data_IF_230040578713
#
_entry.id   IF_230040578713
#
_cell.length_a   1.000
_cell.length_b   1.000
_cell.length_c   1.000
_cell.angle_alpha   90.00
_cell.angle_beta   90.00
_cell.angle_gamma   90.00
#
_symmetry.space_group_name_H-M   'P 1'
#
loop_
_entity.id
_entity.type
_entity.pdbx_description
1 polymer ?
#
# COMPACT_ATOMS: atom_id res chain seq x y z
N UNK A 1 13.41 22.39 -27.27
CA UNK A 1 12.95 23.48 -26.98
C UNK A 1 13.18 24.19 -28.11
N UNK A 2 14.46 24.06 -28.87
CA UNK A 2 14.34 24.91 -30.65
C UNK A 2 13.14 24.44 -31.03
N UNK A 3 12.72 23.08 -31.33
CA UNK A 3 11.74 22.95 -32.43
C UNK A 3 10.28 23.15 -31.40
N UNK A 4 10.15 23.39 -30.35
CA UNK A 4 9.09 23.76 -29.91
C UNK A 4 9.02 25.84 -30.01
N UNK A 5 9.66 26.31 -30.28
CA UNK A 5 9.81 27.87 -30.19
C UNK A 5 9.21 28.35 -32.01
N UNK A 6 9.62 27.13 -32.68
CA UNK A 6 9.25 27.17 -34.20
C UNK A 6 8.08 26.87 -34.68
N UNK A 7 7.09 25.73 -34.12
CA UNK A 7 5.78 25.83 -33.85
C UNK A 7 5.18 26.56 -32.96
N UNK A 8 5.66 27.68 -31.82
CA UNK A 8 4.82 29.00 -30.96
C UNK A 8 4.63 29.95 -32.27
N UNK A 9 5.76 30.18 -33.14
CA UNK A 9 5.66 31.45 -33.78
C UNK A 9 4.95 31.03 -35.25
N UNK A 10 4.61 30.01 -35.45
CA UNK A 10 3.79 30.21 -37.00
C UNK A 10 2.29 29.60 -36.31
N UNK A 11 2.11 29.77 -35.19
CA UNK A 11 0.51 29.93 -34.80
C UNK A 11 0.20 31.20 -34.32
N UNK A 12 1.27 32.33 -34.46
CA UNK A 12 1.41 33.48 -34.05
C UNK A 12 0.72 34.66 -34.97
N UNK A 13 0.01 34.09 -36.16
CA UNK A 13 -0.62 34.86 -37.22
C UNK A 13 -1.87 35.66 -36.80
N UNK A 14 -2.42 35.22 -35.86
CA UNK A 14 -4.24 35.62 -35.65
C UNK A 14 -4.07 36.33 -33.83
N UNK A 15 -4.34 37.49 -33.84
CA UNK A 15 -4.44 39.06 -33.01
C UNK A 15 -5.27 38.03 -32.04
N UNK A 16 -6.10 37.14 -32.12
CA UNK A 16 -7.47 36.25 -31.01
C UNK A 16 -6.53 35.07 -30.54
N UNK A 17 -5.83 34.75 -31.25
CA UNK A 17 -5.18 33.76 -30.21
C UNK A 17 -4.02 34.02 -29.47
N UNK A 18 -3.19 34.88 -29.83
CA UNK A 18 -2.32 35.50 -29.07
C UNK A 18 -2.91 36.67 -27.67
N UNK A 19 -4.49 36.94 -27.70
CA UNK A 19 -4.99 37.55 -26.40
C UNK A 19 -4.90 36.31 -25.52
N UNK A 20 -5.60 35.53 -26.34
CA UNK A 20 -6.29 33.95 -25.40
C UNK A 20 -4.97 33.53 -24.58
N UNK A 21 -3.84 33.64 -25.07
CA UNK A 21 -2.74 32.94 -24.70
C UNK A 21 -2.31 33.72 -23.61
N UNK A 22 -1.94 35.29 -23.71
CA UNK A 22 -1.50 36.31 -22.92
C UNK A 22 -2.85 35.83 -21.72
N UNK A 23 -3.76 35.89 -21.80
CA UNK A 23 -4.41 35.52 -20.69
C UNK A 23 -4.49 34.32 -20.60
N UNK A 24 -4.46 33.34 -20.53
CA UNK A 24 -4.51 31.94 -20.19
C UNK A 24 -2.92 31.90 -19.12
N UNK A 25 -1.38 32.50 -19.93
CA UNK A 25 -0.64 32.47 -18.90
C UNK A 25 -0.80 33.34 -17.62
N UNK A 26 -1.23 35.04 -18.07
CA UNK A 26 -1.70 35.60 -16.65
C UNK A 26 -2.62 34.97 -15.52
N UNK A 27 -3.48 34.44 -15.79
CA UNK A 27 -4.74 33.35 -15.07
C UNK A 27 -3.50 32.33 -14.78
N UNK A 28 -2.72 31.34 -15.08
CA UNK A 28 -2.06 30.96 -14.38
C UNK A 28 -0.84 30.95 -13.58
N UNK A 29 -0.40 32.29 -14.14
CA UNK A 29 0.59 33.42 -12.94
C UNK A 29 -0.25 33.50 -12.18
N UNK A 30 -1.20 34.17 -12.14
CA UNK A 30 -1.84 34.72 -10.67
C UNK A 30 -2.42 33.44 -10.08
N UNK A 31 -3.00 32.40 -10.72
CA UNK A 31 -3.54 31.20 -9.90
C UNK A 31 -1.94 30.84 -9.02
N UNK A 32 -0.68 30.11 -9.39
CA UNK A 32 0.59 29.71 -8.93
C UNK A 32 0.89 30.96 -7.98
N UNK A 33 0.69 32.44 -8.03
CA UNK A 33 1.19 32.97 -7.32
C UNK A 33 0.06 33.57 -5.86
N UNK A 34 -1.33 33.07 -6.45
CA UNK A 34 -1.73 33.06 -4.90
C UNK A 34 -1.84 31.75 -3.91
N UNK A 35 -1.82 31.05 -4.97
CA UNK A 35 -1.35 29.68 -4.10
C UNK A 35 -0.04 29.53 -3.36
N UNK A 36 1.31 29.73 -3.81
CA UNK A 36 2.42 30.30 -3.24
C UNK A 36 2.37 31.05 -1.99
N UNK A 37 1.62 32.17 -2.03
CA UNK A 37 1.56 32.82 -1.09
C UNK A 37 0.53 32.21 0.05
N UNK A 38 -0.62 31.41 -0.31
CA UNK A 38 -1.19 30.84 0.86
C UNK A 38 -0.81 30.07 1.54
N UNK A 39 -0.27 28.81 0.76
CA UNK A 39 1.27 28.50 1.43
C UNK A 39 1.88 28.69 1.92
N UNK A 40 2.26 29.38 2.03
CA UNK A 40 3.69 30.45 2.60
C UNK A 40 2.82 30.84 3.91
N UNK A 41 1.32 31.83 4.16
CA UNK A 41 0.57 32.20 5.17
C UNK A 41 0.43 30.98 6.12
N UNK A 42 -0.12 29.39 5.47
CA UNK A 42 -0.17 28.71 6.30
C UNK A 42 1.46 28.00 7.01
N UNK A 43 2.17 27.72 6.30
CA UNK A 43 3.39 27.63 7.15
C UNK A 43 3.74 28.60 8.21
N UNK A 44 3.75 29.65 7.74
CA UNK A 44 3.90 30.57 9.13
C UNK A 44 3.32 30.78 10.31
N UNK A 45 1.76 30.61 10.13
CA UNK A 45 0.67 30.08 11.38
C UNK A 45 1.32 29.01 11.95
N UNK A 46 1.25 27.85 11.11
CA UNK A 46 1.70 26.39 12.09
C UNK A 46 2.87 26.65 12.81
N UNK A 47 3.86 27.35 11.93
CA UNK A 47 5.48 27.88 12.93
C UNK A 47 4.86 28.34 14.06
N UNK A 48 4.40 29.65 14.01
CA UNK A 48 4.08 30.82 15.21
C UNK A 48 3.24 29.93 16.27
N UNK A 49 1.96 28.68 15.81
CA UNK A 49 1.29 27.81 17.09
C UNK A 49 2.24 27.04 17.70
N UNK A 50 3.41 26.74 17.15
CA UNK A 50 4.99 25.63 17.87
C UNK A 50 5.56 26.17 18.41
N UNK A 51 5.56 27.49 18.26
CA UNK A 51 6.56 28.37 19.27
C UNK A 51 6.16 28.63 20.19
N UNK A 52 4.61 29.37 20.19
CA UNK A 52 3.77 29.42 21.42
C UNK A 52 3.51 28.23 22.24
N UNK A 53 3.52 26.77 21.96
CA UNK A 53 3.44 25.60 22.31
C UNK A 53 4.67 25.30 23.27
N UNK A 54 5.51 25.74 22.58
CA UNK A 54 7.06 25.84 23.20
C UNK A 54 7.28 26.62 24.37
N UNK A 55 6.78 27.91 24.27
CA UNK A 55 7.20 28.42 25.19
C UNK A 55 6.06 27.98 26.97
N UNK A 56 5.01 27.85 26.36
CA UNK A 56 4.20 27.51 27.53
C UNK A 56 4.26 26.27 28.41
N UNK A 57 5.14 24.92 27.93
CA UNK A 57 6.12 23.68 28.50
C UNK A 57 7.13 24.25 29.33
N UNK A 58 7.73 25.27 29.38
CA UNK A 58 9.21 25.78 29.81
C UNK A 58 8.65 26.04 31.62
N UNK A 59 7.40 26.53 31.89
CA UNK A 59 6.97 27.24 33.51
C UNK A 59 6.48 26.25 34.04
N UNK A 60 6.51 25.15 34.22
CA UNK A 60 5.78 23.96 35.27
C UNK A 60 6.86 22.97 35.78
N UNK A 61 7.25 23.71 37.25
CA UNK A 61 8.13 23.03 37.97
C UNK A 61 7.37 21.83 38.66
N UNK A 62 8.18 20.00 37.86
CA UNK A 62 6.78 19.20 38.71
C UNK A 62 7.92 19.32 40.38
N UNK A 63 7.26 19.06 41.59
CA UNK A 63 7.85 18.59 42.80
C UNK A 63 7.15 17.04 42.96
N UNK A 64 7.95 16.01 43.41
CA UNK A 64 7.62 14.46 43.50
C UNK A 64 7.06 14.34 45.53
N UNK A 65 6.41 13.53 45.56
CA UNK A 65 5.72 12.99 46.25
C UNK A 65 4.26 12.74 46.57
N UNK A 66 4.43 11.19 46.89
CA UNK A 66 3.07 10.48 47.51
C UNK A 66 2.36 9.46 46.91
N UNK A 67 2.82 8.54 47.50
CA UNK A 67 2.46 6.80 47.42
C UNK A 67 1.58 6.67 48.43
N UNK A 68 0.11 6.97 48.59
CA UNK A 68 -0.76 6.53 49.38
C UNK A 68 -1.57 5.58 49.20
N UNK A 69 -2.25 4.56 49.93
CA UNK A 69 -3.04 3.50 50.22
C UNK A 69 -4.53 3.86 49.57
N UNK A 70 -5.54 3.71 48.88
CA UNK A 70 -6.33 3.12 48.86
C UNK A 70 -7.31 1.70 48.99
N UNK A 71 -7.48 1.72 49.70
CA UNK A 71 -8.76 0.10 50.08
C UNK A 71 -10.24 0.96 49.88
N UNK A 72 -11.04 0.22 48.34
CA UNK A 72 -12.17 1.03 48.38
C UNK A 72 -13.27 -0.71 48.63
N UNK A 73 -13.95 -0.64 49.90
CA UNK A 73 -14.92 -1.59 49.83
C UNK A 73 -15.79 -0.94 49.55
N UNK A 74 -16.36 -1.38 48.72
CA UNK A 74 -18.32 -1.25 47.70
C UNK A 74 -18.76 -2.07 46.74
N UNK A 75 -19.57 -2.95 46.80
CA UNK A 75 -19.93 -3.68 45.43
C UNK A 75 -20.20 -2.51 44.07
N UNK A 76 -19.74 -1.72 43.92
CA UNK A 76 -19.58 -1.27 42.32
C UNK A 76 -20.32 -2.33 41.05
N UNK A 77 -21.38 -2.13 40.57
CA UNK A 77 -21.36 -3.18 39.45
C UNK A 77 -20.41 -3.16 38.50
N UNK A 78 -19.93 -4.61 38.19
CA UNK A 78 -18.92 -4.78 37.26
C UNK A 78 -19.16 -3.92 36.46
N UNK A 79 -18.26 -2.61 36.18
CA UNK A 79 -18.12 -1.96 35.26
C UNK A 79 -17.05 -2.63 34.25
N UNK A 80 -17.45 -3.10 33.01
CA UNK A 80 -16.93 -4.24 32.17
C UNK A 80 -15.76 -2.77 32.31
N UNK A 81 -14.83 -3.72 31.51
CA UNK A 81 -13.46 -2.98 30.65
C UNK A 81 -13.71 -2.81 29.58
N UNK A 82 -14.83 -3.47 29.01
CA UNK A 82 -15.60 -2.57 27.85
C UNK A 82 -16.87 -1.79 28.05
N UNK A 83 -17.11 -1.13 29.37
CA UNK A 83 -18.29 0.06 29.26
C UNK A 83 -17.70 0.91 29.13
N UNK A 84 -16.36 1.46 29.01
CA UNK A 84 -15.78 2.46 28.75
C UNK A 84 -14.71 1.97 27.37
N UNK A 85 -14.60 1.84 26.38
CA UNK A 85 -13.71 1.50 25.53
C UNK A 85 -12.60 2.92 25.01
N UNK A 86 -11.89 3.33 26.28
CA UNK A 86 -11.18 4.67 25.95
C UNK A 86 -9.45 4.15 25.22
N UNK A 87 -9.56 3.81 24.05
CA UNK A 87 -8.26 3.14 23.52
C UNK A 87 -7.62 4.38 23.10
N UNK A 88 -6.04 3.89 24.17
CA UNK A 88 -5.43 5.13 24.17
C UNK A 88 -4.54 5.16 22.79
N UNK A 89 -4.57 6.87 22.54
CA UNK A 89 -4.27 6.83 21.14
C UNK A 89 -2.55 7.08 21.51
N UNK A 90 -1.92 6.45 20.47
CA UNK A 90 -0.62 6.43 20.48
C UNK A 90 0.14 7.40 19.81
N UNK A 91 0.76 8.08 19.66
CA UNK A 91 1.45 9.41 18.68
C UNK A 91 2.35 8.35 17.93
N UNK A 92 2.13 8.33 16.62
CA UNK A 92 2.88 7.73 15.81
C UNK A 92 4.04 8.26 15.80
N UNK A 93 4.71 9.46 16.05
CA UNK A 93 6.05 9.65 15.76
C UNK A 93 6.46 10.04 17.62
N UNK A 94 6.00 9.08 18.51
CA UNK A 94 6.79 9.27 19.48
C UNK A 94 8.24 8.99 19.27
N UNK A 95 9.27 10.10 19.91
CA UNK A 95 10.61 9.94 20.19
C UNK A 95 11.13 8.58 20.34
N UNK A 96 11.45 7.63 21.58
CA UNK A 96 11.56 6.43 22.07
C UNK A 96 10.73 5.71 20.87
N UNK A 97 9.78 5.32 20.41
CA UNK A 97 9.47 4.58 19.43
C UNK A 97 10.67 4.51 18.83
N UNK A 98 10.30 5.90 17.84
CA UNK A 98 11.56 6.29 16.84
C UNK A 98 13.45 5.82 17.33
N UNK A 99 13.56 5.78 18.40
CA UNK A 99 15.15 5.96 18.96
C UNK A 99 15.26 4.30 18.81
N UNK A 100 13.73 3.22 19.03
CA UNK A 100 14.00 2.21 18.86
C UNK A 100 13.88 1.47 17.54
N UNK A 101 13.15 2.14 16.69
CA UNK A 101 13.33 2.28 14.94
C UNK A 101 15.21 2.96 14.75
N UNK A 102 15.50 1.75 14.89
CA UNK A 102 17.25 2.91 13.89
C UNK A 102 17.17 1.73 12.44
N UNK A 103 16.41 2.26 12.06
CA UNK A 103 16.43 1.92 10.06
C UNK A 103 17.72 2.15 10.30
N UNK A 104 18.41 0.71 9.79
CA UNK A 104 20.39 1.36 9.05
C UNK A 104 19.97 2.31 7.93
N UNK A 105 20.16 3.45 7.94
CA UNK A 105 20.20 4.30 6.73
C UNK A 105 21.21 4.04 6.39
N UNK A 106 21.28 3.13 5.03
CA UNK A 106 22.07 3.05 3.95
C UNK A 106 20.99 4.30 3.41
N UNK A 107 21.78 5.20 2.97
CA UNK A 107 21.04 6.63 2.23
C UNK A 107 21.01 5.75 0.78
N UNK A 108 19.27 6.02 0.77
CA UNK A 108 18.77 5.54 -0.93
C UNK A 108 19.69 5.92 -2.23
N UNK A 109 20.20 7.26 -1.99
CA UNK A 109 21.09 7.87 -2.91
C UNK A 109 21.93 7.32 -3.69
N UNK A 110 22.64 6.01 -2.87
CA UNK A 110 23.61 4.83 -3.34
C UNK A 110 22.91 3.68 -4.18
N UNK A 111 21.32 3.87 -3.74
CA UNK A 111 21.01 2.20 -4.33
C UNK A 111 20.54 2.10 -5.73
N UNK A 112 21.62 2.58 -6.46
CA UNK A 112 21.86 1.82 -7.53
C UNK A 112 21.04 0.72 -7.89
N UNK A 113 19.73 0.55 -8.77
CA UNK A 113 19.34 -1.04 -9.04
C UNK A 113 20.94 -2.04 -9.29
N UNK A 114 21.01 -2.54 -8.87
CA UNK A 114 22.90 -3.24 -9.61
C UNK A 114 22.29 -3.90 -10.87
N UNK A 115 21.41 -4.17 -11.24
CA UNK A 115 20.88 -4.73 -12.49
C UNK A 115 19.97 -3.52 -13.14
N UNK A 116 20.32 -2.95 -14.61
CA UNK A 116 19.58 -2.40 -15.38
C UNK A 116 18.13 -3.42 -16.07
N UNK A 117 16.98 -3.01 -15.99
CA UNK A 117 15.84 -3.79 -16.08
C UNK A 117 15.93 -3.94 -17.83
N UNK A 118 16.12 -5.20 -18.34
CA UNK A 118 16.47 -5.02 -20.03
C UNK A 118 15.44 -5.75 -20.65
N UNK A 119 14.16 -5.59 -20.17
CA UNK A 119 12.63 -6.17 -20.63
C UNK A 119 11.61 -5.36 -20.17
N UNK A 120 10.21 -4.83 -21.16
CA UNK A 120 9.35 -4.27 -20.81
C UNK A 120 8.59 -4.76 -21.28
N UNK A 121 7.02 -4.86 -20.70
CA UNK A 121 5.71 -5.26 -21.04
C UNK A 121 5.17 -4.41 -21.72
N UNK A 122 4.76 -4.56 -22.99
CA UNK A 122 3.69 -3.64 -23.53
C UNK A 122 2.93 -3.91 -24.16
N UNK A 123 1.45 -3.92 -24.20
CA UNK A 123 0.32 -4.87 -24.73
C UNK A 123 0.64 -5.90 -25.02
N UNK A 124 0.61 -7.09 -24.14
CA UNK A 124 1.00 -8.21 -23.94
C UNK A 124 2.13 -8.96 -25.34
N UNK A 125 3.38 -7.40 -25.36
CA UNK A 125 4.56 -7.97 -25.92
C UNK A 125 5.42 -7.33 -24.87
N UNK A 126 6.56 -8.39 -25.14
CA UNK A 126 7.63 -8.18 -24.45
C UNK A 126 9.19 -7.49 -25.20
N UNK A 127 9.54 -5.71 -24.72
CA UNK A 127 10.35 -5.58 -25.56
C UNK A 127 11.35 -5.63 -24.69
N UNK A 128 12.76 -6.11 -26.23
CA UNK A 128 14.10 -5.89 -25.17
C UNK A 128 14.75 -4.55 -25.43
N UNK A 129 15.28 -4.27 -24.51
CA UNK A 129 15.43 -2.83 -24.39
C UNK A 129 17.15 -3.27 -24.61
N UNK A 130 17.70 -4.10 -24.21
CA UNK A 130 19.11 -4.45 -24.45
C UNK A 130 19.90 -4.78 -25.57
N UNK A 131 20.34 -4.16 -26.80
CA UNK A 131 21.47 -4.99 -27.71
C UNK A 131 21.96 -6.03 -27.63
N UNK A 132 22.51 -5.98 -26.25
CA UNK A 132 23.58 -7.03 -26.29
C UNK A 132 23.29 -8.74 -25.39
N UNK A 133 21.97 -8.54 -25.18
CA UNK A 133 21.42 -9.80 -24.71
C UNK A 133 19.96 -10.43 -25.29
N UNK A 134 19.98 -11.71 -25.62
CA UNK A 134 18.90 -12.40 -26.54
C UNK A 134 18.11 -12.69 -25.48
N UNK A 135 16.26 -12.77 -25.18
CA UNK A 135 15.60 -12.73 -24.25
C UNK A 135 14.03 -14.12 -25.13
N UNK A 136 14.11 -15.12 -24.50
CA UNK A 136 12.78 -15.46 -24.03
C UNK A 136 11.70 -15.13 -23.02
N UNK A 137 10.74 -15.56 -23.06
CA UNK A 137 9.53 -15.16 -22.33
C UNK A 137 8.75 -16.80 -22.24
N UNK A 138 8.29 -16.94 -20.98
CA UNK A 138 7.04 -17.96 -20.73
C UNK A 138 5.72 -17.13 -20.08
N UNK A 139 4.10 -18.01 -19.98
CA UNK A 139 3.50 -17.66 -19.01
C UNK A 139 3.84 -18.20 -17.66
N UNK A 140 3.41 -18.27 -16.49
CA UNK A 140 3.26 -18.72 -15.47
C UNK A 140 1.76 -18.40 -14.97
N UNK A 141 1.21 -19.94 -14.63
CA UNK A 141 -0.37 -19.90 -14.38
C UNK A 141 -0.06 -20.53 -12.80
N UNK A 142 -0.80 -20.08 -11.91
CA UNK A 142 -0.93 -20.40 -10.43
C UNK A 142 -1.70 -21.98 -10.66
N UNK A 143 -0.82 -23.10 -10.27
CA UNK A 143 -1.43 -24.30 -10.00
C UNK A 143 -2.19 -24.69 -8.52
N UNK A 144 -1.06 -24.41 -7.82
CA UNK A 144 -1.60 -24.30 -6.45
C UNK A 144 -0.91 -23.35 -5.37
N UNK A 145 -1.02 -23.31 -3.79
CA UNK A 145 -0.10 -22.29 -3.04
C UNK A 145 1.14 -22.69 -3.44
N UNK A 146 1.90 -23.74 -3.92
CA UNK A 146 2.77 -23.94 -3.55
C UNK A 146 3.70 -24.13 -5.34
N UNK A 147 3.34 -24.22 -6.50
CA UNK A 147 3.31 -24.57 -7.56
C UNK A 147 2.88 -23.57 -8.56
N UNK A 148 3.61 -23.31 -9.13
CA UNK A 148 3.24 -22.49 -10.83
C UNK A 148 2.89 -23.87 -12.42
N UNK A 149 2.20 -23.27 -13.35
CA UNK A 149 2.39 -24.55 -13.82
C UNK A 149 2.95 -23.49 -14.80
N UNK A 150 4.20 -24.17 -15.65
CA UNK A 150 5.38 -23.22 -16.08
C UNK A 150 4.89 -23.13 -17.65
N UNK A 151 4.60 -22.49 -18.97
CA UNK A 151 4.29 -22.65 -20.16
C UNK A 151 5.66 -22.77 -20.93
N UNK A 152 5.68 -22.79 -22.30
CA UNK A 152 7.27 -22.90 -22.66
C UNK A 152 8.09 -21.90 -23.47
N UNK A 153 9.35 -22.18 -23.05
CA UNK A 153 10.40 -20.55 -23.35
C UNK A 153 9.82 -20.30 -25.00
N UNK A 154 9.69 -19.15 -25.16
CA UNK A 154 9.34 -18.86 -25.98
C UNK A 154 10.14 -17.79 -27.08
N UNK A 155 10.52 -17.13 -28.49
CA UNK A 155 10.52 -15.87 -28.75
C UNK A 155 10.14 -14.70 -28.46
N UNK A 156 10.47 -13.88 -28.14
CA UNK A 156 9.82 -12.49 -27.27
C UNK A 156 9.30 -11.50 -28.70
N UNK A 157 10.10 -11.63 -30.23
CA UNK A 157 9.61 -10.79 -31.13
C UNK A 157 9.08 -11.43 -31.66
N UNK A 158 8.02 -12.83 -31.81
CA UNK A 158 7.46 -13.50 -32.32
C UNK A 158 5.93 -13.65 -31.49
N UNK A 159 6.05 -13.64 -30.01
CA UNK A 159 4.90 -13.76 -29.85
C UNK A 159 5.07 -12.64 -28.72
N UNK A 160 2.88 -12.69 -28.69
CA UNK A 160 1.88 -12.30 -27.48
C UNK A 160 2.00 -13.15 -26.08
N UNK A 161 2.02 -12.61 -24.88
CA UNK A 161 2.06 -13.56 -23.96
C UNK A 161 0.72 -12.79 -23.13
N UNK A 162 -0.38 -13.71 -23.96
CA UNK A 162 -1.47 -13.19 -22.95
C UNK A 162 -1.93 -14.18 -21.91
N UNK A 163 -0.83 -13.65 -20.89
CA UNK A 163 -1.20 -14.11 -19.57
C UNK A 163 -1.27 -13.14 -18.24
N UNK A 164 -1.22 -13.35 -17.19
CA UNK A 164 -1.32 -12.27 -15.98
C UNK A 164 0.25 -11.80 -15.70
N UNK A 165 1.06 -12.86 -15.07
CA UNK A 165 2.37 -13.05 -15.26
C UNK A 165 3.13 -13.54 -16.23
N UNK A 166 4.14 -12.98 -16.58
CA UNK A 166 4.92 -13.12 -17.97
C UNK A 166 6.38 -13.01 -17.11
N UNK A 167 7.31 -14.21 -17.16
CA UNK A 167 8.65 -14.42 -16.99
C UNK A 167 9.60 -14.37 -18.47
N UNK A 168 10.44 -13.56 -18.26
CA UNK A 168 11.81 -13.52 -19.10
C UNK A 168 12.66 -13.78 -18.62
N UNK A 169 13.82 -14.66 -19.36
CA UNK A 169 15.07 -15.20 -19.46
C UNK A 169 15.92 -14.48 -20.27
N UNK A 170 17.50 -13.46 -20.25
CA UNK A 170 17.80 -13.12 -20.96
C UNK A 170 19.20 -13.50 -20.91
N UNK A 171 19.64 -13.59 -22.00
CA UNK A 171 21.57 -14.34 -22.40
C UNK A 171 22.58 -13.39 -23.38
N UNK A 172 23.41 -13.39 -22.76
CA UNK A 172 24.34 -12.33 -23.09
C UNK A 172 24.43 -13.22 -24.44
N UNK A 173 24.75 -12.23 -25.94
CA UNK A 173 25.02 -12.62 -26.97
C UNK A 173 26.58 -13.39 -27.45
N UNK A 174 27.30 -12.52 -26.49
CA UNK A 174 28.57 -12.86 -26.36
C UNK A 174 28.91 -14.43 -26.04
N UNK A 175 28.08 -14.49 -24.65
CA UNK A 175 28.44 -15.91 -23.84
C UNK A 175 28.59 -16.98 -25.01
N UNK A 176 29.51 -17.68 -25.28
CA UNK A 176 29.54 -19.25 -26.04
C UNK A 176 28.58 -19.97 -25.22
N UNK A 177 28.48 -20.10 -23.88
CA UNK A 177 28.10 -21.03 -23.04
C UNK A 177 26.55 -20.73 -22.80
N UNK A 178 26.08 -19.87 -23.20
CA UNK A 178 24.46 -19.61 -22.77
C UNK A 178 24.12 -19.26 -21.79
N UNK A 179 25.22 -19.12 -20.56
CA UNK A 179 24.57 -18.80 -19.24
C UNK A 179 23.56 -17.59 -19.01
N UNK A 180 22.77 -18.04 -18.20
CA UNK A 180 21.47 -16.95 -18.21
C UNK A 180 22.40 -15.85 -17.12
N UNK A 181 22.11 -14.90 -18.08
CA UNK A 181 22.67 -13.64 -17.15
C UNK A 181 21.63 -12.86 -16.31
N UNK A 182 20.39 -12.71 -16.99
CA UNK A 182 19.12 -12.36 -15.94
C UNK A 182 17.56 -12.83 -16.56
N UNK A 183 16.58 -12.60 -15.38
CA UNK A 183 15.46 -12.78 -15.33
C UNK A 183 14.57 -12.19 -14.92
N UNK A 184 13.17 -11.20 -15.41
CA UNK A 184 12.41 -10.43 -14.84
C UNK A 184 10.79 -11.02 -15.21
N UNK A 185 10.18 -10.13 -13.53
CA UNK A 185 8.55 -10.89 -13.82
C UNK A 185 8.11 -9.80 -14.04
N UNK A 186 7.23 -10.05 -15.19
CA UNK A 186 6.01 -8.50 -15.71
C UNK A 186 4.72 -9.10 -15.25
N UNK A 187 3.65 -8.23 -15.09
CA UNK A 187 2.23 -8.20 -14.10
C UNK A 187 1.89 -7.34 -15.47
N UNK A 188 0.67 -8.00 -15.61
CA UNK A 188 -0.80 -7.26 -16.18
C UNK A 188 -1.56 -8.08 -15.98
N UNK A 189 -3.09 -7.47 -16.30
CA UNK A 189 -4.12 -7.52 -16.53
C UNK A 189 -4.69 -7.52 -17.68
N UNK A 190 -5.48 -9.21 -18.01
CA UNK A 190 -5.97 -9.62 -19.14
C UNK A 190 -7.49 -9.68 -19.22
N UNK A 191 -8.26 -8.49 -19.83
CA UNK A 191 -9.26 -8.47 -20.20
C UNK A 191 -9.90 -10.18 -20.97
N UNK A 192 -10.77 -11.18 -20.17
CA UNK A 192 -11.07 -11.88 -20.31
C UNK A 192 -12.12 -11.71 -21.44
N UNK A 193 -12.32 -12.18 -22.55
CA UNK A 193 -13.15 -11.74 -23.95
C UNK A 193 -14.57 -12.34 -23.45
N UNK A 194 -14.54 -13.68 -22.70
CA UNK A 194 -15.85 -14.50 -21.86
C UNK A 194 -16.02 -13.97 -21.00
N UNK A 195 -16.64 -12.24 -21.01
CA UNK A 195 -17.45 -12.10 -20.01
C UNK A 195 -19.18 -12.15 -20.51
N UNK A 196 -19.56 -13.38 -19.91
CA UNK A 196 -21.00 -13.47 -19.96
C UNK A 196 -21.04 -12.53 -18.74
N UNK A 197 -21.40 -11.25 -19.17
CA UNK A 197 -22.11 -10.12 -18.28
C UNK A 197 -23.37 -10.75 -17.63
N UNK A 198 -23.48 -10.89 -16.22
CA UNK A 198 -24.74 -11.35 -15.52
C UNK A 198 -25.60 -10.36 -15.87
N UNK A 199 -26.59 -10.71 -16.90
CA UNK A 199 -27.58 -10.05 -17.60
C UNK A 199 -28.59 -9.68 -15.96
N UNK A 200 -27.80 -8.97 -15.65
CA UNK A 200 -28.82 -8.19 -14.31
C UNK A 200 -29.67 -7.13 -14.74
N UNK A 201 -30.62 -7.14 -15.12
CA UNK A 201 -31.07 -6.28 -15.90
C UNK A 201 -32.10 -4.99 -15.21
N UNK A 202 -31.92 -4.95 -13.59
CA UNK A 202 -32.64 -4.59 -12.95
C UNK A 202 -32.20 -3.80 -11.26
N UNK A 203 -30.61 -4.06 -11.54
CA UNK A 203 -29.80 -3.31 -10.06
C UNK A 203 -28.11 -2.77 -10.74
N UNK A 204 -27.57 -1.70 -9.97
CA UNK A 204 -26.43 -1.25 -10.32
C UNK A 204 -25.69 -2.04 -9.75
N UNK A 205 -24.69 -2.93 -10.47
CA UNK A 205 -23.27 -3.77 -10.40
C UNK A 205 -22.50 -2.47 -10.07
N UNK A 206 -21.97 -2.93 -9.74
CA UNK A 206 -20.73 -2.44 -8.47
C UNK A 206 -19.05 -3.32 -8.68
N UNK A 207 -17.98 -2.79 -9.13
CA UNK A 207 -16.71 -3.70 -8.99
C UNK A 207 -15.80 -3.14 -8.06
N UNK A 208 -15.82 -4.23 -7.11
CA UNK A 208 -15.09 -4.29 -6.14
C UNK A 208 -13.75 -4.58 -5.96
N UNK A 209 -12.60 -3.56 -5.55
CA UNK A 209 -11.13 -3.93 -5.54
C UNK A 209 -10.93 -4.42 -3.88
N UNK A 210 -10.31 -5.11 -3.67
CA UNK A 210 -9.75 -5.44 -2.26
C UNK A 210 -8.22 -5.27 -2.56
N UNK A 211 -7.56 -3.97 -2.16
CA UNK A 211 -6.29 -4.36 -1.68
C UNK A 211 -5.47 -4.64 -0.63
N UNK A 212 -5.14 -6.19 -0.87
CA UNK A 212 -4.20 -6.21 0.47
C UNK A 212 -3.03 -6.11 1.05
N UNK A 213 -2.33 -5.44 1.99
CA UNK A 213 -0.85 -5.03 2.24
C UNK A 213 -0.51 -6.12 3.36
N UNK A 214 0.28 -6.72 2.94
CA UNK A 214 0.60 -7.63 4.16
C UNK A 214 2.29 -6.83 4.68
N UNK A 215 1.97 -7.53 6.08
CA UNK A 215 3.31 -6.79 7.04
C UNK A 215 3.09 -5.54 7.49
N UNK A 216 1.86 -4.75 7.62
CA UNK A 216 1.66 -3.19 7.62
C UNK A 216 1.12 -3.30 8.70
N UNK A 217 1.56 -2.78 9.68
CA UNK A 217 1.08 -1.90 11.45
C UNK A 217 0.23 -1.05 11.00
N UNK A 218 -1.16 -0.69 11.88
CA UNK A 218 -1.27 0.97 11.60
C UNK A 218 -0.52 2.08 11.74
N UNK A 219 0.41 2.11 12.51
CA UNK A 219 1.71 3.14 12.72
C UNK A 219 2.89 3.01 11.99
N UNK A 220 2.69 1.85 11.28
CA UNK A 220 3.25 1.80 10.32
C UNK A 220 3.28 2.12 9.22
N UNK A 221 1.62 1.92 8.52
CA UNK A 221 1.08 2.22 7.53
C UNK A 221 1.16 4.14 7.49
N UNK A 222 1.25 4.51 8.67
CA UNK A 222 0.84 6.17 9.18
C UNK A 222 2.81 7.03 9.13
N UNK A 223 3.80 6.47 9.33
CA UNK A 223 4.84 6.69 9.00
C UNK A 223 5.54 6.14 7.35
N UNK A 224 4.72 5.33 7.12
CA UNK A 224 5.78 4.97 5.78
C UNK A 224 5.00 5.20 4.15
N UNK A 225 3.54 5.31 4.37
CA UNK A 225 2.87 5.79 3.38
C UNK A 225 1.59 6.89 3.45
N UNK A 226 2.14 8.31 4.29
CA UNK A 226 1.91 9.50 4.07
C UNK A 226 0.60 9.61 3.28
N UNK A 227 1.47 9.68 1.91
CA UNK A 227 0.88 10.36 0.76
C UNK A 227 0.16 9.12 0.52
N UNK A 228 0.15 8.02 0.23
CA UNK A 228 -1.00 7.10 -0.03
C UNK A 228 -2.19 7.14 0.65
N UNK A 229 -1.89 7.15 1.90
CA UNK A 229 -2.76 7.27 3.13
C UNK A 229 -3.87 8.93 2.52
N UNK A 230 -3.32 9.95 2.58
CA UNK A 230 -3.60 11.40 2.44
C UNK A 230 -4.84 11.27 0.99
N UNK A 231 -3.88 10.63 -0.05
CA UNK A 231 -4.74 10.66 -1.27
C UNK A 231 -6.46 9.74 -1.34
N UNK A 232 -5.92 8.48 -0.35
CA UNK A 232 -7.52 7.75 -0.30
C UNK A 232 -8.26 8.77 0.39
N UNK A 233 -7.76 9.00 1.87
CA UNK A 233 -8.80 9.93 2.34
C UNK A 233 -9.36 11.22 1.80
N UNK A 234 -8.35 11.71 0.72
CA UNK A 234 -9.05 12.78 0.59
C UNK A 234 -9.49 12.72 -0.95
N UNK A 235 -9.19 12.28 -1.75
CA UNK A 235 -9.12 12.37 -3.27
C UNK A 235 -10.93 11.28 -3.19
N UNK A 236 -10.56 9.71 -2.47
CA UNK A 236 -11.37 8.76 -2.12
C UNK A 236 -12.80 8.76 -1.49
N UNK A 237 -12.34 9.40 -0.75
CA UNK A 237 -13.13 9.90 0.87
C UNK A 237 -13.05 8.00 1.63
N UNK A 238 -12.05 7.68 1.89
CA UNK A 238 -11.85 6.66 2.24
C UNK A 238 -11.83 6.76 4.02
N UNK A 239 -12.45 5.93 4.46
CA UNK A 239 -12.58 6.22 6.00
C UNK A 239 -11.56 4.96 6.63
N UNK A 240 -10.27 5.14 7.52
CA UNK A 240 -9.94 4.70 8.11
C UNK A 240 -10.75 4.12 9.30
N UNK A 241 -10.36 2.96 9.75
CA UNK A 241 -10.96 2.52 10.86
C UNK A 241 -9.64 2.16 11.67
N UNK A 242 -9.60 3.31 12.63
CA UNK A 242 -8.42 2.81 14.12
C UNK A 242 -9.00 1.31 14.56
N UNK A 243 -7.71 0.99 15.48
CA UNK A 243 -8.09 0.27 16.33
C UNK A 243 -8.29 -1.23 15.72
N UNK A 244 -7.92 -1.57 14.59
CA UNK A 244 -8.73 -3.17 14.39
C UNK A 244 -7.36 -4.09 14.32
N UNK A 245 -7.58 -5.08 15.74
CA UNK A 245 -6.96 -5.98 16.03
C UNK A 245 -6.59 -7.23 14.73
N UNK A 246 -5.40 -8.03 15.07
CA UNK A 246 -4.90 -8.42 14.10
C UNK A 246 -5.49 -10.07 14.92
N UNK A 247 -6.23 -11.02 14.60
CA UNK A 247 -6.74 -12.36 14.59
C UNK A 247 -5.52 -13.17 15.18
N UNK A 248 -4.36 -13.23 14.42
CA UNK A 248 -3.53 -14.18 14.57
C UNK A 248 -1.69 -13.49 14.29
N UNK A 249 -0.87 -13.78 14.09
CA UNK A 249 0.58 -13.31 13.84
C UNK A 249 0.93 -13.37 12.42
N UNK A 250 0.24 -14.56 11.81
CA UNK A 250 0.92 -14.71 10.58
C UNK A 250 -0.42 -14.37 9.99
N UNK A 251 -0.22 -14.11 8.24
CA UNK A 251 -0.98 -13.91 7.17
C UNK A 251 -2.24 -14.68 7.07
N UNK A 252 -2.21 -16.01 7.34
CA UNK A 252 -3.41 -16.73 7.08
C UNK A 252 -4.36 -16.71 8.42
N UNK A 253 -4.20 -16.82 9.13
CA UNK A 253 -5.19 -16.54 10.37
C UNK A 253 -6.01 -15.37 10.03
N UNK A 254 -5.61 -14.18 9.92
CA UNK A 254 -5.90 -13.07 9.71
C UNK A 254 -6.87 -12.66 8.35
N UNK A 255 -6.45 -13.67 7.06
CA UNK A 255 -7.05 -13.90 6.16
C UNK A 255 -8.12 -14.60 5.78
N UNK A 256 -8.25 -15.60 6.96
CA UNK A 256 -9.44 -16.68 7.25
C UNK A 256 -10.41 -15.37 7.52
N UNK A 257 -9.97 -15.42 8.57
CA UNK A 257 -11.20 -14.50 9.41
C UNK A 257 -12.07 -12.97 8.53
N UNK A 258 -10.31 -12.45 7.66
CA UNK A 258 -11.47 -11.36 7.08
C UNK A 258 -12.30 -12.00 5.71
N UNK A 259 -12.14 -12.81 5.22
CA UNK A 259 -13.32 -13.54 4.19
C UNK A 259 -14.07 -14.16 4.66
N UNK A 260 -13.85 -15.34 5.28
CA UNK A 260 -14.78 -16.20 5.80
C UNK A 260 -15.53 -16.21 7.60
N UNK A 261 -14.95 -15.11 8.02
CA UNK A 261 -15.37 -14.53 9.38
C UNK A 261 -15.59 -15.70 10.44
N UNK A 262 -14.40 -16.52 10.46
CA UNK A 262 -14.23 -17.40 11.22
C UNK A 262 -12.60 -17.51 11.51
N UNK A 263 -12.68 -17.70 13.11
CA UNK A 263 -10.98 -17.86 13.91
C UNK A 263 -10.39 -19.35 13.57
N UNK A 264 -9.72 -19.29 13.13
CA UNK A 264 -8.83 -20.80 13.18
C UNK A 264 -7.26 -20.70 14.49
N UNK A 265 -7.56 -19.69 15.25
CA UNK A 265 -6.10 -19.57 16.16
C UNK A 265 -7.01 -19.53 17.42
N UNK A 266 -6.14 -19.20 18.49
CA UNK A 266 -7.30 -19.24 20.06
C UNK A 266 -6.55 -17.76 20.16
N UNK A 267 -7.41 -16.96 20.22
CA UNK A 267 -6.92 -15.67 21.03
C UNK A 267 -6.41 -15.71 22.52
N UNK A 268 -5.05 -15.76 22.70
CA UNK A 268 -4.74 -15.07 24.46
C UNK A 268 -5.13 -14.27 24.80
N UNK A 269 -5.70 -14.11 25.70
CA UNK A 269 -6.24 -12.76 26.67
C UNK A 269 -5.91 -12.64 28.09
N UNK A 270 -5.41 -14.13 28.82
CA UNK A 270 -4.73 -14.14 29.88
C UNK A 270 -4.00 -12.58 30.46
N UNK A 271 -3.69 -11.89 29.45
CA UNK A 271 -2.83 -10.50 29.91
C UNK A 271 -3.93 -9.55 30.56
N UNK A 272 -4.87 -9.48 29.79
CA UNK A 272 -6.20 -9.15 30.25
C UNK A 272 -6.81 -9.26 31.50
N UNK A 273 -6.39 -10.95 32.34
CA UNK A 273 -7.23 -11.38 33.52
C UNK A 273 -8.78 -11.55 32.49
N UNK A 274 -8.96 -12.32 31.71
CA UNK A 274 -9.74 -12.70 30.73
C UNK A 274 -9.66 -14.28 30.01
N UNK A 275 -10.76 -15.12 29.84
CA UNK A 275 -10.65 -16.73 29.69
C UNK A 275 -10.40 -16.48 28.08
N UNK A 276 -9.19 -17.25 27.38
CA UNK A 276 -9.14 -17.09 25.71
C UNK A 276 -10.33 -17.58 25.11
N UNK A 277 -10.35 -17.19 24.38
CA UNK A 277 -11.07 -17.47 22.95
C UNK A 277 -10.99 -18.52 22.26
N UNK A 278 -11.57 -19.41 22.22
CA UNK A 278 -11.40 -20.55 20.92
C UNK A 278 -11.20 -20.12 20.02
N UNK A 279 -10.47 -21.11 18.85
CA UNK A 279 -11.02 -21.26 17.48
C UNK A 279 -12.78 -21.62 17.33
N UNK A 280 -12.88 -20.77 16.42
CA UNK A 280 -14.46 -21.22 15.22
C UNK A 280 -14.08 -22.43 14.99
N UNK A 281 -12.95 -22.75 14.26
CA UNK A 281 -12.67 -23.72 13.77
C UNK A 281 -11.39 -24.26 14.05
N UNK A 282 -11.42 -25.45 14.75
CA UNK A 282 -10.17 -26.01 15.46
C UNK A 282 -9.56 -26.75 14.29
N UNK A 283 -8.11 -26.86 14.65
CA UNK A 283 -6.73 -27.11 13.54
C UNK A 283 -7.40 -28.36 12.80
N UNK A 284 -7.71 -29.57 13.37
CA UNK A 284 -8.51 -30.67 13.14
C UNK A 284 -9.69 -30.54 11.65
N UNK A 285 -10.74 -29.58 11.80
CA UNK A 285 -11.37 -28.77 11.29
C UNK A 285 -11.03 -28.41 9.91
N UNK A 286 -10.19 -27.30 10.45
CA UNK A 286 -9.39 -26.67 9.25
C UNK A 286 -8.79 -27.35 8.66
N UNK A 287 -8.24 -28.42 8.96
CA UNK A 287 -6.78 -29.09 8.13
C UNK A 287 -7.64 -30.35 7.13
N UNK A 288 -8.90 -29.88 7.31
CA UNK A 288 -10.17 -31.21 6.22
C UNK A 288 -9.65 -32.76 7.40
N UNK A 289 -9.60 -32.66 8.06
CA UNK A 289 -9.78 -34.15 9.33
C UNK A 289 -10.96 -34.32 9.53
N UNK A 290 -12.05 -33.45 9.24
CA UNK A 290 -13.74 -33.40 9.18
C UNK A 290 -13.76 -32.63 7.73
N UNK A 291 -14.46 -32.61 6.71
CA UNK A 291 -15.53 -31.77 6.01
C UNK A 291 -16.01 -31.05 7.24
N UNK A 292 -16.07 -29.82 6.58
CA UNK A 292 -17.28 -28.83 7.06
C UNK A 292 -18.24 -28.99 6.25
N UNK A 293 -18.55 -29.44 5.73
CA UNK A 293 -19.74 -29.77 4.90
C UNK A 293 -21.05 -30.69 5.82
N UNK A 294 -20.49 -32.03 6.65
CA UNK A 294 -20.69 -32.93 7.48
C UNK A 294 -21.69 -32.49 8.49
N UNK A 295 -21.82 -31.24 8.74
CA UNK A 295 -23.03 -30.95 9.76
C UNK A 295 -24.50 -31.01 9.54
N UNK A 296 -25.23 -32.25 10.16
CA UNK A 296 -26.29 -32.52 10.30
C UNK A 296 -27.03 -31.57 11.20
#
# INVERSE_FOLDING_TARGET
>A
ILKLLIILIILMQNKHILFLVTLLIVFYGVFYYSSEATIKNYYNSIITTSNNIFSESSSNNISDSGISNFIPSSESPEISIFDGCNLPEFDPFNNDAIKAFKPKTKSYDDCKPPIPVITKLVNQTIINTSKQHTCKARCLHRKDDFRNNYGDWLPIEKNKFACDIVETRCANKSSKNGTEDFGHLHAQIIKNSTTNKANNSNGKQYDIYILLLDSLGHTQSIRSLPLTRTFLENSFKAVTFPFINKIGINSRPNGIALWFGKQIERIVRAPMNKPDIEPDLPFDAYCGKKHLDNYT
#
